data_IF_383336915561
#
_entry.id   IF_383336915561
#
_cell.length_a   1.000
_cell.length_b   1.000
_cell.length_c   1.000
_cell.angle_alpha   90.00
_cell.angle_beta   90.00
_cell.angle_gamma   90.00
#
_symmetry.space_group_name_H-M   'P 1'
#
loop_
_entity.id
_entity.type
_entity.pdbx_description
1 polymer ?
#
# COMPACT_ATOMS: atom_id res chain seq x y z
N UNK A 1 1.13 19.25 2.03
CA UNK A 1 0.36 19.59 1.13
C UNK A 1 1.10 18.46 0.25
N UNK A 2 0.35 17.11 -0.10
CA UNK A 2 1.05 16.02 -1.15
C UNK A 2 -0.58 16.22 -1.36
N UNK A 3 -0.23 16.08 -3.14
CA UNK A 3 -0.87 16.19 -4.27
C UNK A 3 -1.45 15.32 -5.01
N UNK A 4 -0.03 14.38 -5.44
CA UNK A 4 -0.26 13.32 -6.10
C UNK A 4 1.11 12.57 -5.52
N UNK A 5 0.63 11.09 -5.02
CA UNK A 5 1.39 9.75 -5.10
C UNK A 5 1.66 9.14 -6.28
N UNK A 6 2.70 8.65 -6.40
CA UNK A 6 2.75 7.35 -7.28
C UNK A 6 4.17 7.11 -7.08
N UNK A 7 3.55 5.12 -7.42
CA UNK A 7 4.66 3.95 -6.49
C UNK A 7 5.02 3.16 -7.69
N UNK A 8 6.43 3.56 -7.88
CA UNK A 8 6.91 2.94 -9.82
C UNK A 8 7.34 1.17 -9.06
N UNK A 9 6.36 0.55 -9.94
CA UNK A 9 6.76 -0.69 -10.02
C UNK A 9 6.40 -1.46 -9.19
N UNK A 10 5.75 -0.91 -7.77
CA UNK A 10 5.60 -1.70 -6.57
C UNK A 10 4.06 -2.73 -6.35
N UNK A 11 3.20 -2.59 -7.52
CA UNK A 11 2.11 -3.26 -7.16
C UNK A 11 1.23 -3.02 -6.12
N UNK A 12 1.29 -1.87 -5.48
CA UNK A 12 1.00 -1.98 -3.93
C UNK A 12 -0.89 -2.25 -4.08
N UNK A 13 -1.26 -2.27 -5.17
CA UNK A 13 -3.08 -2.72 -5.53
C UNK A 13 -3.15 -4.19 -5.19
N UNK A 14 -2.03 -4.96 -5.72
CA UNK A 14 -2.20 -6.34 -6.03
C UNK A 14 -2.48 -6.80 -4.51
N UNK A 15 -1.12 -5.95 -3.56
CA UNK A 15 -0.72 -6.32 -2.03
C UNK A 15 -1.92 -6.47 -1.05
N UNK A 16 -2.87 -5.63 -1.80
CA UNK A 16 -3.86 -5.08 -1.28
C UNK A 16 -5.48 -5.99 -1.62
N UNK A 17 -5.40 -6.64 -3.11
CA UNK A 17 -6.88 -7.19 -3.49
C UNK A 17 -6.34 -8.85 -2.95
N UNK A 18 -4.68 -9.00 -2.91
CA UNK A 18 -4.36 -10.88 -2.31
C UNK A 18 -4.19 -11.22 -1.29
N UNK A 19 -4.28 -9.74 -0.62
CA UNK A 19 -3.60 -9.66 0.86
C UNK A 19 -4.59 -11.04 1.49
N UNK A 20 -6.03 -11.57 1.28
CA UNK A 20 -6.74 -12.97 1.36
C UNK A 20 -6.05 -14.21 0.82
N UNK A 21 -5.54 -14.27 -0.07
CA UNK A 21 -5.01 -15.52 -0.95
C UNK A 21 -3.56 -16.62 -0.33
N UNK A 22 -3.90 -17.24 0.83
CA UNK A 22 -3.19 -17.99 0.95
C UNK A 22 -1.75 -18.24 0.37
N UNK A 23 -1.62 -18.18 -1.23
CA UNK A 23 -0.51 -18.34 -1.54
C UNK A 23 0.03 -17.11 -2.13
N UNK A 24 -0.49 -16.10 -1.74
CA UNK A 24 0.47 -14.42 -2.01
C UNK A 24 1.30 -14.44 -0.99
N UNK A 25 2.94 -14.50 -1.06
CA UNK A 25 3.37 -13.69 -0.23
C UNK A 25 3.25 -13.01 1.10
N UNK A 26 2.21 -13.16 2.06
CA UNK A 26 2.24 -12.21 2.69
C UNK A 26 2.96 -10.75 3.28
N UNK A 27 3.85 -11.04 3.25
CA UNK A 27 5.29 -10.02 3.10
C UNK A 27 5.02 -8.71 1.94
N UNK A 28 4.82 -8.96 1.14
CA UNK A 28 4.39 -7.99 0.06
C UNK A 28 3.24 -7.24 0.44
N UNK A 29 2.08 -8.29 0.95
CA UNK A 29 0.64 -7.53 1.43
C UNK A 29 0.99 -6.76 2.42
N UNK A 30 1.73 -6.96 3.68
CA UNK A 30 1.89 -6.19 4.85
C UNK A 30 2.73 -5.12 4.61
N UNK A 31 3.32 -4.82 3.52
CA UNK A 31 4.46 -3.71 3.33
C UNK A 31 2.86 -2.85 2.17
N UNK A 32 2.00 -3.19 1.91
CA UNK A 32 1.30 -2.47 0.68
C UNK A 32 0.20 -2.07 2.11
N UNK A 33 0.31 -2.60 3.32
CA UNK A 33 -0.67 -2.10 3.78
C UNK A 33 -0.16 -1.18 4.56
N UNK A 34 0.93 -1.59 5.19
CA UNK A 34 1.72 0.09 5.90
C UNK A 34 2.07 0.65 5.25
N UNK A 35 2.51 1.19 3.75
CA UNK A 35 3.19 2.14 3.00
C UNK A 35 1.29 2.79 2.69
N UNK A 36 0.72 2.25 2.25
CA UNK A 36 -0.73 2.87 2.13
C UNK A 36 -1.58 3.79 3.78
N UNK A 37 -1.60 2.88 4.48
CA UNK A 37 -1.96 3.78 6.04
C UNK A 37 -1.38 4.99 6.09
N UNK A 38 0.12 4.77 6.35
CA UNK A 38 1.24 5.73 6.43
C UNK A 38 0.82 6.89 5.04
N UNK A 39 0.69 6.58 4.11
CA UNK A 39 0.19 7.77 3.01
C UNK A 39 -1.35 9.07 3.54
N UNK A 40 -1.89 7.41 4.00
CA UNK A 40 -3.31 8.58 3.75
C UNK A 40 -3.68 8.95 5.10
N UNK A 41 -2.77 8.98 6.09
CA UNK A 41 -2.73 9.15 7.52
C UNK A 41 -1.50 10.76 7.11
N UNK A 42 -1.05 10.79 6.14
CA UNK A 42 0.20 11.58 5.74
C UNK A 42 -0.57 12.87 5.74
N UNK A 43 -1.76 12.42 4.08
CA UNK A 43 -2.67 13.39 3.71
C UNK A 43 -3.53 13.70 4.18
N UNK A 44 -4.32 13.05 5.13
CA UNK A 44 -5.55 13.43 6.11
C UNK A 44 -4.74 14.82 7.18
N UNK A 45 -2.89 15.01 7.37
CA UNK A 45 -2.74 15.85 8.25
C UNK A 45 -1.92 16.65 7.94
N UNK A 46 -1.50 16.94 6.80
CA UNK A 46 -0.45 17.74 5.87
C UNK A 46 -1.15 18.37 4.91
#
# INVERSE_FOLDING_TARGET
>A
RMNVLMTWNTDLGDGLEWADDPAYPAAYSTYSFKFLTNVIVYAMTH
#
